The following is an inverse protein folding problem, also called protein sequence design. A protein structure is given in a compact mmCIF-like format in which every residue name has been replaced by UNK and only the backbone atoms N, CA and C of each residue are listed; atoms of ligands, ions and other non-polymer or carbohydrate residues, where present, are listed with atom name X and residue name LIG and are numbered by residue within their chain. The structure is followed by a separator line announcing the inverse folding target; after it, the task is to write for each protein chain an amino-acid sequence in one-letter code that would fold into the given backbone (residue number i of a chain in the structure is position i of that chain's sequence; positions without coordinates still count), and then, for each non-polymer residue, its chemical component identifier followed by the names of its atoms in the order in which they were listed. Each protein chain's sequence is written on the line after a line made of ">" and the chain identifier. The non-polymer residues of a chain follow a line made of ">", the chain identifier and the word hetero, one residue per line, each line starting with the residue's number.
data_IF_639542310485
#
_entry.id   IF_639542310485
#
_cell.length_a   1.000
_cell.length_b   1.000
_cell.length_c   1.000
_cell.angle_alpha   90.00
_cell.angle_beta   90.00
_cell.angle_gamma   90.00
#
_symmetry.space_group_name_H-M   'P 1'
#
loop_
_entity.id
_entity.type
_entity.pdbx_description
1 polymer ?
#
# COMPACT_ATOMS: atom_id res chain seq x y z
N UNK A 1 -7.08 -26.84 -28.17
CA UNK A 1 -6.59 -24.84 -27.19
C UNK A 1 -6.60 -24.63 -25.87
N UNK A 2 -5.71 -24.10 -25.34
CA UNK A 2 -5.33 -23.91 -23.79
C UNK A 2 -5.74 -22.69 -23.96
N UNK A 3 -6.96 -22.19 -23.53
CA UNK A 3 -7.04 -20.39 -23.97
C UNK A 3 -6.87 -20.35 -22.32
N UNK A 4 -5.65 -19.67 -22.00
CA UNK A 4 -5.23 -18.85 -20.97
C UNK A 4 -5.97 -17.57 -21.00
N UNK A 5 -7.18 -17.83 -20.28
CA UNK A 5 -7.49 -16.25 -19.75
C UNK A 5 -6.46 -15.32 -18.67
N UNK A 6 -5.85 -15.34 -18.86
CA UNK A 6 -5.07 -14.13 -18.63
C UNK A 6 -6.26 -13.18 -18.01
N UNK A 7 -6.24 -13.55 -16.84
CA UNK A 7 -7.62 -12.89 -15.53
C UNK A 7 -6.61 -11.45 -15.72
N UNK A 8 -7.28 -10.80 -16.41
CA UNK A 8 -6.80 -9.28 -16.67
C UNK A 8 -6.63 -8.81 -15.45
N UNK A 9 -5.97 -8.41 -14.53
CA UNK A 9 -5.17 -8.05 -13.44
C UNK A 9 -7.03 -6.84 -12.73
N UNK A 10 -8.02 -7.41 -12.61
CA UNK A 10 -9.37 -6.44 -12.15
C UNK A 10 -9.02 -5.61 -11.29
N UNK A 11 -7.66 -6.02 -10.41
CA UNK A 11 -7.10 -4.89 -9.37
C UNK A 11 -6.84 -3.80 -10.21
N UNK A 12 -6.12 -4.10 -11.08
CA UNK A 12 -4.90 -2.54 -11.05
C UNK A 12 -5.90 -2.32 -12.64
N UNK A 13 -6.58 -2.84 -13.41
CA UNK A 13 -7.56 -2.18 -14.15
C UNK A 13 -8.39 -1.40 -13.75
N UNK A 14 -9.11 -1.79 -11.94
CA UNK A 14 -9.81 -0.76 -11.42
C UNK A 14 -8.97 0.10 -10.87
N UNK A 15 -7.49 0.68 -10.66
CA UNK A 15 -7.14 1.85 -10.61
C UNK A 15 -6.13 1.47 -9.41
N UNK A 16 -6.75 -0.22 -8.51
CA UNK A 16 -6.52 -0.88 -7.19
C UNK A 16 -4.72 -1.64 -7.49
N UNK A 17 -4.07 -1.55 -6.39
CA UNK A 17 -2.65 -2.07 -6.53
C UNK A 17 -2.66 -3.60 -5.73
N UNK A 18 -1.76 -4.79 -6.21
CA UNK A 18 -1.77 -6.26 -5.43
C UNK A 18 -0.49 -5.67 -4.22
N UNK A 19 -0.90 -6.08 -3.01
CA UNK A 19 -0.13 -5.60 -1.76
C UNK A 19 -0.35 -6.88 -1.01
N UNK A 20 0.77 -7.85 -0.12
CA UNK A 20 0.72 -8.66 0.68
C UNK A 20 -0.77 -8.13 1.95
N UNK A 21 -1.59 -8.89 2.26
CA UNK A 21 -2.27 -8.82 3.45
C UNK A 21 -2.22 -7.73 4.53
N UNK A 22 -0.73 -8.05 5.33
CA UNK A 22 -0.02 -7.22 6.17
C UNK A 22 0.23 -5.79 5.54
N UNK A 23 -0.22 -5.06 4.64
CA UNK A 23 -0.19 -3.60 4.38
C UNK A 23 -1.07 -3.04 3.57
N UNK A 24 -2.07 -4.13 3.64
CA UNK A 24 -3.63 -3.49 3.24
C UNK A 24 -3.82 -3.46 4.19
N UNK A 25 -4.51 -2.47 5.20
CA UNK A 25 -5.71 -2.87 6.54
C UNK A 25 -6.68 -3.22 5.46
N UNK A 26 -7.55 -4.14 6.13
CA UNK A 26 -8.67 -4.85 6.10
C UNK A 26 -10.09 -4.28 4.97
N UNK A 27 -9.86 -2.34 5.82
CA UNK A 27 -11.08 -1.86 5.60
C UNK A 27 -10.72 -1.32 3.81
N UNK A 28 -9.70 -1.68 3.42
CA UNK A 28 -9.04 -1.20 1.99
C UNK A 28 -9.09 -2.21 0.88
N UNK A 29 -9.30 -3.65 1.90
CA UNK A 29 -9.00 -4.99 0.50
C UNK A 29 -10.34 -4.75 -0.13
N UNK A 30 -10.10 -5.12 -1.42
CA UNK A 30 -11.05 -4.95 -2.81
C UNK A 30 -11.43 -6.79 -2.62
N UNK A 31 -12.57 -6.96 -3.32
CA UNK A 31 -12.91 -8.51 -3.90
C UNK A 31 -12.70 -7.95 -5.46
N UNK A 32 -11.49 -7.85 -5.80
CA UNK A 32 -10.79 -8.11 -6.79
C UNK A 32 -10.21 -9.29 -7.56
N UNK A 33 -10.21 -9.68 -8.74
CA UNK A 33 -9.90 -11.00 -9.36
C UNK A 33 -8.62 -10.43 -9.52
N UNK A 34 -7.17 -11.40 -10.00
CA UNK A 34 -5.62 -11.04 -10.63
C UNK A 34 -4.61 -10.47 -9.48
N UNK A 35 -5.05 -10.83 -8.14
CA UNK A 35 -3.72 -10.76 -7.53
C UNK A 35 -3.61 -12.09 -7.23
N UNK A 36 -2.31 -12.62 -7.03
CA UNK A 36 -2.11 -13.67 -6.25
C UNK A 36 -2.03 -13.86 -4.46
N UNK A 37 -1.90 -12.38 -4.01
CA UNK A 37 -1.84 -11.65 -3.19
C UNK A 37 -3.45 -10.89 -2.46
N UNK A 38 -3.75 -10.00 -1.97
CA UNK A 38 -5.09 -9.30 -1.70
C UNK A 38 -4.77 -8.19 -2.41
N UNK A 39 -5.87 -7.63 -3.55
CA UNK A 39 -6.38 -6.53 -4.19
C UNK A 39 -6.39 -5.44 -3.10
N UNK A 40 -6.04 -4.17 -3.06
CA UNK A 40 -5.48 -2.89 -1.76
C UNK A 40 -5.80 -2.18 -2.58
N UNK A 41 -7.05 -1.19 -2.20
CA UNK A 41 -7.15 0.24 -2.42
C UNK A 41 -6.09 1.11 -1.96
N UNK A 42 -5.22 1.33 -2.50
CA UNK A 42 -3.80 1.72 -2.25
C UNK A 42 -4.01 3.36 -1.93
N UNK A 43 -4.84 3.95 -2.92
CA UNK A 43 -4.83 5.52 -3.15
C UNK A 43 -6.35 6.00 -2.06
N UNK A 44 -6.41 4.75 -1.25
CA UNK A 44 -7.13 5.06 -0.11
C UNK A 44 -6.18 5.21 1.57
N UNK A 45 -5.45 4.07 1.29
CA UNK A 45 -4.64 3.64 2.29
C UNK A 45 -3.84 4.69 2.13
N UNK A 46 -3.72 5.46 3.84
CA UNK A 46 -2.66 6.76 4.03
C UNK A 46 -1.94 6.44 4.88
N UNK A 47 -1.44 5.01 4.73
CA UNK A 47 -0.13 4.58 5.27
C UNK A 47 1.04 5.12 4.82
N UNK A 48 2.01 5.04 5.60
CA UNK A 48 3.38 6.01 5.40
C UNK A 48 3.87 4.41 4.42
N UNK A 49 3.81 3.22 4.41
CA UNK A 49 4.11 2.28 3.60
C UNK A 49 3.62 2.15 2.65
N UNK A 50 2.42 2.40 2.10
CA UNK A 50 1.60 2.96 0.98
C UNK A 50 2.11 4.05 -0.22
N UNK A 51 2.52 5.14 0.91
CA UNK A 51 3.15 6.07 -0.27
C UNK A 51 5.02 5.61 -0.48
N UNK A 52 4.87 4.70 -0.01
CA UNK A 52 6.61 4.61 -0.45
C UNK A 52 7.68 4.77 0.51
N UNK A 53 7.06 5.20 1.63
CA UNK A 53 7.69 5.82 2.32
C UNK A 53 8.06 4.54 4.40
N UNK A 54 8.95 4.64 5.00
CA UNK A 54 8.94 4.18 5.72
C UNK A 54 8.64 4.81 7.37
N UNK A 55 8.37 4.25 8.06
CA UNK A 55 8.29 4.73 9.48
C UNK A 55 9.69 4.42 9.92
N UNK A 56 10.16 5.72 10.30
CA UNK A 56 11.81 5.84 10.94
C UNK A 56 11.09 6.24 12.65
N UNK A 57 12.76 6.49 13.44
CA UNK A 57 12.41 7.23 15.05
C UNK A 57 12.47 8.76 14.07
N UNK A 58 11.67 9.45 15.18
CA UNK A 58 11.67 10.85 14.63
C UNK A 58 13.23 11.52 14.61
N UNK A 59 13.88 11.53 15.56
CA UNK A 59 15.39 11.54 15.14
C UNK A 59 16.36 11.42 13.56
N UNK A 60 15.51 10.37 12.74
CA UNK A 60 16.15 9.85 11.72
C UNK A 60 16.16 10.86 10.78
N UNK A 61 17.19 11.35 9.92
CA UNK A 61 17.10 12.50 9.29
C UNK A 61 16.79 12.00 7.83
N UNK A 62 15.70 12.48 7.48
CA UNK A 62 15.08 11.93 6.02
C UNK A 62 14.00 13.12 5.22
N UNK A 63 13.43 13.13 4.69
CA UNK A 63 12.05 13.46 3.97
C UNK A 63 10.89 13.15 4.45
N UNK A 64 10.55 14.07 5.85
CA UNK A 64 8.97 13.49 6.24
C UNK A 64 7.81 14.22 5.64
N UNK A 65 7.52 12.96 5.45
CA UNK A 65 5.46 12.91 5.48
C UNK A 65 4.81 13.54 6.90
N UNK A 66 4.56 14.25 7.50
CA UNK A 66 3.75 14.73 8.38
C UNK A 66 2.82 14.22 8.34
N UNK A 67 1.70 13.92 7.48
CA UNK A 67 0.32 13.73 6.77
C UNK A 67 0.21 12.42 7.69
N UNK A 68 1.33 11.43 7.06
CA UNK A 68 1.11 10.18 7.40
C UNK A 68 1.98 9.45 8.60
N UNK A 69 2.53 10.69 9.36
CA UNK A 69 3.01 10.43 10.80
C UNK A 69 2.31 9.35 11.81
N UNK A 70 0.74 9.81 11.59
CA UNK A 70 -0.01 9.49 12.78
C UNK A 70 -0.67 7.69 12.16
N UNK A 71 0.16 7.86 10.78
CA UNK A 71 0.28 5.94 10.94
C UNK A 71 1.13 5.55 11.50
N UNK A 72 2.29 5.75 11.64
CA UNK A 72 3.25 5.26 12.20
C UNK A 72 3.44 5.48 13.92
N UNK A 73 4.27 4.70 14.45
CA UNK A 73 3.73 4.27 16.17
C UNK A 73 4.59 5.75 17.06
N UNK A 74 4.30 5.23 18.43
CA UNK A 74 4.39 6.87 18.73
C UNK A 74 6.08 7.18 18.85
N UNK A 75 6.56 8.25 18.93
CA UNK A 75 7.61 8.96 18.22
C UNK A 75 8.48 8.25 16.69
N UNK A 76 7.68 7.85 16.21
CA UNK A 76 8.13 7.46 14.74
C UNK A 76 7.47 8.48 13.74
N UNK A 77 8.34 8.88 12.73
CA UNK A 77 7.99 9.64 11.79
C UNK A 77 7.62 8.78 9.97
N UNK A 78 6.90 9.34 9.17
CA UNK A 78 6.94 8.71 7.90
C UNK A 78 7.86 9.26 7.00
N UNK A 79 9.12 8.67 6.63
CA UNK A 79 10.42 9.19 5.65
C UNK A 79 9.90 8.18 4.65
N UNK A 80 10.21 9.21 2.99
CA UNK A 80 10.00 9.05 2.18
C UNK A 80 11.23 9.39 1.56
N UNK A 81 11.84 8.07 0.61
CA UNK A 81 13.05 8.09 0.25
C UNK A 81 12.87 8.04 -1.01
N UNK A 82 12.98 9.46 -2.03
CA UNK A 82 12.71 9.17 -3.36
C UNK A 82 14.04 9.63 -4.39
#
# INVERSE_FOLDING_TARGET
>A
MLTEFSQGNECVAAGYGCVPERVCPRQHIKRKSGCSTVCCDLANVKTCAARGGECSPAQTNCKEAPELAATCGPRQKCCIYV
#
